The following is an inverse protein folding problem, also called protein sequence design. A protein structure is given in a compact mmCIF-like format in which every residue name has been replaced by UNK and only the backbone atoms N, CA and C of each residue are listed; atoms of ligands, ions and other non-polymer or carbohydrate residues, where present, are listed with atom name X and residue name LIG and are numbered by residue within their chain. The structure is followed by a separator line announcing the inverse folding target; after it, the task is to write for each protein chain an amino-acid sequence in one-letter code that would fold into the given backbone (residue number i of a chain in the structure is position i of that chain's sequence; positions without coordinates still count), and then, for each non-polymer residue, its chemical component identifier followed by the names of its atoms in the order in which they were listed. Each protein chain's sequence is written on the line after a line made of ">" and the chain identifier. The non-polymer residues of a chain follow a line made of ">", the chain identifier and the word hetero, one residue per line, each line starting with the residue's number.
data_IF_043180139292
#
_entry.id   IF_043180139292
#
_cell.length_a   1.000
_cell.length_b   1.000
_cell.length_c   1.000
_cell.angle_alpha   90.00
_cell.angle_beta   90.00
_cell.angle_gamma   90.00
#
_symmetry.space_group_name_H-M   'P 1'
#
loop_
_entity.id
_entity.type
_entity.pdbx_description
1 polymer ?
#
# COMPACT_ATOMS: atom_id res chain seq x y z
N UNK A 1 -14.54 -2.08 -5.25
CA UNK A 1 -14.05 -2.24 -6.64
C UNK A 1 -12.17 -2.17 -5.93
N UNK A 2 -11.71 -3.03 -6.68
CA UNK A 2 -9.94 -3.40 -6.08
C UNK A 2 -9.10 -1.95 -6.08
N UNK A 3 -8.49 -2.05 -4.87
CA UNK A 3 -7.39 -0.94 -5.11
C UNK A 3 -6.00 -1.57 -5.05
N UNK A 4 -4.97 -0.61 -5.56
CA UNK A 4 -3.68 -0.95 -4.57
C UNK A 4 -3.67 0.34 -3.71
N UNK A 5 -2.93 -0.11 -2.96
CA UNK A 5 -2.59 1.24 -1.45
C UNK A 5 -1.61 0.72 -1.26
N UNK A 6 -0.54 1.70 -0.77
CA UNK A 6 0.43 2.22 0.09
C UNK A 6 0.60 2.63 1.51
N UNK A 7 0.49 1.94 2.65
CA UNK A 7 0.74 2.11 3.70
C UNK A 7 2.52 2.74 4.63
N UNK A 8 2.82 3.41 5.44
CA UNK A 8 3.54 3.33 5.45
C UNK A 8 3.40 3.27 7.12
N UNK A 9 4.98 3.22 7.55
CA UNK A 9 5.40 2.67 8.57
C UNK A 9 6.05 3.64 9.76
N UNK A 10 6.04 4.57 10.58
CA UNK A 10 6.88 5.56 10.82
C UNK A 10 7.96 4.79 12.02
N UNK A 11 7.47 3.61 12.18
CA UNK A 11 8.88 2.90 13.14
C UNK A 11 9.55 2.26 12.57
N UNK A 12 9.06 1.49 11.33
CA UNK A 12 10.56 0.98 10.50
C UNK A 12 10.49 1.95 9.45
N UNK A 13 10.17 3.00 9.17
CA UNK A 13 10.40 4.07 8.05
C UNK A 13 10.42 3.50 6.90
N UNK A 14 9.37 2.31 6.39
CA UNK A 14 9.06 1.32 5.55
C UNK A 14 8.04 1.70 4.97
N UNK A 15 7.80 1.74 3.67
CA UNK A 15 6.70 1.87 3.11
C UNK A 15 6.06 0.24 2.46
N UNK A 16 4.67 -0.42 2.56
CA UNK A 16 4.27 -1.39 2.12
C UNK A 16 2.99 -0.96 1.05
N UNK A 17 3.26 -1.71 -0.16
CA UNK A 17 2.66 -1.70 -1.22
C UNK A 17 1.77 -2.88 -1.28
N UNK A 18 0.32 -2.76 -1.48
CA UNK A 18 -0.93 -4.30 -1.43
C UNK A 18 -1.57 -3.93 -2.38
N UNK A 19 -2.44 -4.74 -2.22
CA UNK A 19 -3.43 -4.86 -3.57
C UNK A 19 -5.11 -5.80 -2.34
N UNK A 20 -6.28 -4.62 -2.55
CA UNK A 20 -7.89 -5.17 -1.71
C UNK A 20 -8.82 -4.28 -2.08
N UNK A 21 -9.60 -5.69 -1.88
CA UNK A 21 -11.11 -4.98 -2.16
C UNK A 21 -11.74 -3.98 -1.56
N UNK A 22 -11.25 -4.46 0.29
CA UNK A 22 -12.03 -3.60 1.00
C UNK A 22 -10.39 -2.82 1.89
N UNK A 23 -10.38 -1.11 1.69
CA UNK A 23 -9.12 -0.57 2.22
C UNK A 23 -9.61 -0.30 3.95
N UNK A 24 -10.59 -0.51 4.16
CA UNK A 24 -10.69 -0.13 5.86
C UNK A 24 -10.78 -1.63 6.39
N UNK A 25 -10.97 -2.29 5.74
CA UNK A 25 -10.49 -3.65 6.43
C UNK A 25 -9.28 -3.93 6.53
N UNK A 26 -8.47 -3.52 5.26
CA UNK A 26 -7.13 -3.92 4.94
C UNK A 26 -6.18 -3.14 6.03
N UNK A 27 -6.30 -1.86 5.82
CA UNK A 27 -6.05 -1.57 7.10
C UNK A 27 -5.93 -1.59 8.25
N UNK A 28 -7.37 -2.00 8.82
CA UNK A 28 -7.62 -2.99 9.91
C UNK A 28 -6.61 -3.91 10.25
N UNK A 29 -7.29 -5.28 9.08
CA UNK A 29 -5.75 -6.28 9.31
C UNK A 29 -4.53 -5.84 9.39
N UNK A 30 -3.76 -5.04 8.80
CA UNK A 30 -2.54 -5.08 9.28
C UNK A 30 -2.03 -4.67 10.61
N UNK A 31 -3.45 -3.40 11.18
CA UNK A 31 -3.32 -2.72 12.78
C UNK A 31 -3.44 -4.11 13.45
N UNK A 32 -3.93 -4.85 13.27
CA UNK A 32 -4.18 -6.23 14.79
C UNK A 32 -2.77 -6.92 14.36
N UNK A 33 -2.44 -6.65 13.59
CA UNK A 33 -0.70 -7.27 13.22
C UNK A 33 -0.96 -9.30 12.93
N UNK A 34 -2.28 -8.63 11.93
CA UNK A 34 -2.73 -9.95 10.81
C UNK A 34 -1.17 -10.86 10.18
N UNK A 35 -0.34 -9.79 9.84
CA UNK A 35 0.70 -10.40 9.17
C UNK A 35 2.12 -10.36 10.29
N UNK A 36 2.93 -11.65 9.73
CA UNK A 36 4.32 -11.33 10.63
C UNK A 36 5.07 -10.03 10.57
N UNK A 37 4.83 -9.83 8.90
CA UNK A 37 5.49 -8.82 9.00
C UNK A 37 5.18 -7.17 9.29
N UNK A 38 4.05 -6.83 8.54
CA UNK A 38 3.19 -5.84 9.55
C UNK A 38 2.94 -5.34 11.36
N UNK A 39 3.31 -6.59 11.87
CA UNK A 39 2.78 -6.25 12.93
C UNK A 39 4.50 -5.74 13.51
N UNK A 40 5.62 -5.83 12.99
CA UNK A 40 6.73 -5.26 13.17
C UNK A 40 6.60 -3.65 12.92
N UNK A 41 5.59 -3.28 12.28
CA UNK A 41 5.50 -1.81 11.97
C UNK A 41 4.63 -0.89 12.41
N UNK A 42 3.84 -1.63 13.23
CA UNK A 42 2.42 -1.07 13.74
C UNK A 42 2.64 0.58 14.41
N UNK A 43 1.94 1.66 14.36
CA UNK A 43 0.53 1.57 13.61
C UNK A 43 0.92 1.91 12.07
N UNK A 44 0.24 1.13 10.86
CA UNK A 44 0.89 1.52 9.67
C UNK A 44 -0.42 2.92 9.48
N UNK A 45 0.00 3.32 7.99
CA UNK A 45 -0.97 4.50 8.30
C UNK A 45 -1.33 4.61 6.24
N UNK A 46 -2.27 4.68 5.46
CA UNK A 46 -2.41 5.17 3.98
C UNK A 46 -1.95 6.31 4.20
N UNK A 47 -1.00 6.26 2.71
CA UNK A 47 -0.48 7.24 2.09
C UNK A 47 -0.69 7.31 0.73
N UNK A 48 -1.04 6.51 0.04
CA UNK A 48 -1.81 6.20 -1.03
C UNK A 48 -2.73 5.30 -1.71
N UNK A 49 -3.89 5.63 -2.29
CA UNK A 49 -4.60 4.68 -2.87
C UNK A 49 -5.40 4.91 -4.51
N UNK A 50 -5.13 4.17 -5.05
CA UNK A 50 -5.82 4.29 -6.56
C UNK A 50 -6.32 2.82 -6.81
N UNK A 51 -7.88 3.44 -7.13
CA UNK A 51 -8.90 2.31 -7.69
C UNK A 51 -8.75 2.14 -9.19
N UNK A 52 -9.41 0.73 -9.30
CA UNK A 52 -9.19 -0.30 -10.52
C UNK A 52 -10.18 -0.91 -10.84
N UNK A 53 -10.94 -1.05 -12.31
CA UNK A 53 -11.83 -1.75 -12.78
C UNK A 53 -11.39 -3.34 -12.33
N UNK A 54 -10.84 -4.09 -12.04
CA UNK A 54 -11.05 -4.97 -12.46
C UNK A 54 -9.16 -5.76 -11.16
N UNK A 55 -8.92 -6.79 -10.49
CA UNK A 55 -8.25 -7.17 -9.89
C UNK A 55 -6.79 -7.42 -11.28
N UNK A 56 -7.20 -7.87 -12.31
CA UNK A 56 -6.40 -8.23 -13.23
C UNK A 56 -5.23 -6.91 -13.19
N UNK A 57 -6.00 -5.70 -13.18
CA UNK A 57 -5.38 -4.62 -13.74
C UNK A 57 -4.67 -3.90 -12.19
N UNK A 58 -5.22 -4.05 -11.35
CA UNK A 58 -4.88 -3.73 -9.59
C UNK A 58 -3.28 -4.73 -9.90
N UNK A 59 -3.54 -6.33 -9.52
CA UNK A 59 -1.97 -6.95 -9.90
C UNK A 59 -1.18 -6.68 -10.78
N UNK A 60 -1.38 -6.31 -12.01
CA UNK A 60 -0.42 -5.73 -13.11
C UNK A 60 0.37 -4.38 -12.03
N UNK A 61 -0.24 -3.67 -11.71
CA UNK A 61 -0.33 -1.65 -11.44
C UNK A 61 0.90 -2.55 -9.52
N UNK A 62 0.81 -3.27 -9.30
CA UNK A 62 1.07 -3.83 -7.93
C UNK A 62 2.28 -3.88 -8.21
N UNK A 63 2.73 -5.24 -9.54
CA UNK A 63 3.70 -5.51 -9.98
C UNK A 63 4.92 -4.29 -10.19
N UNK A 64 4.39 -3.65 -11.07
CA UNK A 64 4.94 -2.50 -11.45
C UNK A 64 5.22 -1.64 -10.41
N UNK A 65 4.80 -1.34 -9.48
CA UNK A 65 5.30 -0.74 -8.00
C UNK A 65 6.64 -1.41 -7.52
N UNK A 66 6.29 -2.34 -7.59
CA UNK A 66 7.00 -3.52 -7.05
C UNK A 66 8.33 -3.62 -7.31
N UNK A 67 8.35 -3.70 -8.57
CA UNK A 67 9.67 -4.10 -9.52
C UNK A 67 10.24 -2.83 -9.83
N UNK A 68 9.75 -1.81 -9.45
CA UNK A 68 10.54 -0.37 -9.43
C UNK A 68 11.51 -0.70 -8.29
N UNK A 69 11.42 -0.81 -7.35
CA UNK A 69 12.55 -1.24 -5.99
C UNK A 69 12.58 0.15 -5.67
N UNK A 70 12.23 1.21 -5.59
CA UNK A 70 12.52 2.18 -5.94
C UNK A 70 11.42 2.92 -4.47
N UNK A 71 12.22 3.18 -3.80
CA UNK A 71 11.36 4.40 -2.76
C UNK A 71 11.05 6.01 -3.11
N UNK A 72 11.80 6.30 -3.89
CA UNK A 72 11.80 7.95 -4.40
C UNK A 72 10.48 7.36 -5.30
N UNK A 73 10.18 6.17 -6.15
CA UNK A 73 9.16 6.22 -6.98
C UNK A 73 7.78 6.24 -6.09
N UNK A 74 7.54 6.39 -5.04
CA UNK A 74 6.60 5.87 -4.05
C UNK A 74 6.28 7.13 -3.80
N UNK A 75 7.29 7.89 -2.68
CA UNK A 75 7.38 8.99 -2.61
C UNK A 75 6.58 10.07 -3.77
N UNK A 76 7.21 9.64 -5.20
CA UNK A 76 6.55 10.55 -6.50
C UNK A 76 5.13 10.40 -6.38
N UNK A 77 4.57 8.62 -6.26
CA UNK A 77 3.98 8.54 -6.22
C UNK A 77 2.33 9.07 -5.22
N UNK A 78 2.81 9.42 -4.07
CA UNK A 78 2.10 10.02 -3.01
C UNK A 78 2.16 11.46 -3.45
N UNK A 79 3.08 12.00 -3.54
CA UNK A 79 2.68 13.42 -4.01
C UNK A 79 2.33 13.94 -4.90
N UNK A 80 1.97 13.02 -5.91
CA UNK A 80 1.19 13.26 -6.94
C UNK A 80 -0.45 13.10 -6.68
N UNK A 81 -0.81 12.72 -6.02
CA UNK A 81 -2.04 12.30 -5.54
C UNK A 81 -2.57 13.40 -4.36
N UNK A 82 -1.84 14.18 -3.98
CA UNK A 82 -1.81 14.99 -3.28
C UNK A 82 -2.38 16.37 -4.10
N UNK A 83 -1.59 16.29 -4.96
CA UNK A 83 -1.79 17.67 -6.00
C UNK A 83 -2.98 17.33 -7.34
#
# INVERSE_FOLDING_TARGET
>A
MPHIYIIYSKKLDKYYVGACIDMQRRLYEHNIGHSKFTSLGLPWIYKYSESFATLSLVKKGELEIKKKKSRIYIEKLIGSSIG
#
